data_IF_183066171183
#
_entry.id   IF_183066171183
#
_cell.length_a   1.000
_cell.length_b   1.000
_cell.length_c   1.000
_cell.angle_alpha   90.00
_cell.angle_beta   90.00
_cell.angle_gamma   90.00
#
_symmetry.space_group_name_H-M   'P 1'
#
loop_
_entity.id
_entity.type
_entity.pdbx_description
1 polymer ?
#
# COMPACT_ATOMS: atom_id res chain seq x y z
N UNK A 1 -4.37 47.77 15.65
CA UNK A 1 -3.31 46.13 15.55
C UNK A 1 -3.63 45.50 14.30
N UNK A 2 -3.17 45.12 13.64
CA UNK A 2 -3.48 44.22 13.17
C UNK A 2 -2.96 42.43 13.00
N UNK A 3 -3.02 41.13 12.71
CA UNK A 3 -2.91 40.34 12.12
C UNK A 3 -2.83 39.34 12.97
N UNK A 4 -3.67 38.13 13.19
CA UNK A 4 -3.43 37.44 12.21
C UNK A 4 -4.65 35.74 12.59
N UNK A 5 -5.56 35.23 12.07
CA UNK A 5 -5.82 34.16 11.84
C UNK A 5 -4.88 33.43 11.71
N UNK A 6 -4.60 32.41 12.61
CA UNK A 6 -3.72 31.22 12.76
C UNK A 6 -4.71 30.12 12.84
N UNK A 7 -5.44 29.76 11.90
CA UNK A 7 -5.82 28.25 11.72
C UNK A 7 -5.77 27.88 10.55
N UNK A 8 -4.57 27.51 9.98
CA UNK A 8 -4.26 26.90 8.95
C UNK A 8 -5.19 25.16 9.15
N UNK A 9 -5.84 24.71 7.51
CA UNK A 9 -5.94 23.82 6.64
C UNK A 9 -6.44 22.98 8.08
N UNK A 10 -7.70 23.15 8.88
CA UNK A 10 -8.06 21.96 9.29
C UNK A 10 -9.00 21.18 8.76
N UNK A 11 -9.34 21.57 7.05
CA UNK A 11 -10.37 21.08 6.25
C UNK A 11 -9.52 20.02 5.42
N UNK A 12 -7.86 19.22 5.60
CA UNK A 12 -8.11 18.06 5.48
C UNK A 12 -8.76 16.88 5.89
N UNK A 13 -10.14 17.20 5.40
CA UNK A 13 -11.19 16.21 6.05
C UNK A 13 -10.70 14.85 5.01
N UNK A 14 -9.78 14.04 5.89
CA UNK A 14 -9.86 12.40 5.66
C UNK A 14 -11.16 11.91 5.66
N UNK A 15 -12.07 11.65 4.87
CA UNK A 15 -13.20 10.92 4.95
C UNK A 15 -12.78 9.56 5.80
N UNK A 16 -13.48 9.44 6.69
CA UNK A 16 -13.61 8.61 7.62
C UNK A 16 -13.07 7.26 6.95
N UNK A 17 -12.21 6.16 6.87
CA UNK A 17 -12.61 5.04 5.74
C UNK A 17 -13.70 3.87 6.51
N UNK A 18 -14.35 3.82 5.82
CA UNK A 18 -15.46 2.23 5.72
C UNK A 18 -15.27 1.76 6.59
N UNK A 19 -15.96 0.96 7.53
CA UNK A 19 -15.67 0.27 7.74
C UNK A 19 -15.70 -1.25 7.28
N UNK A 20 -15.50 -1.31 5.88
CA UNK A 20 -15.52 -2.33 5.23
C UNK A 20 -13.93 -3.60 5.69
N UNK A 21 -14.09 -4.46 6.23
CA UNK A 21 -12.94 -5.40 6.52
C UNK A 21 -12.28 -5.97 5.66
N UNK A 22 -12.53 -5.52 4.11
CA UNK A 22 -12.09 -6.26 3.19
C UNK A 22 -11.12 -4.89 2.10
N UNK A 23 -11.38 -3.98 2.74
CA UNK A 23 -10.43 -2.75 2.54
C UNK A 23 -8.80 -2.82 3.43
N UNK A 24 -9.30 -3.59 4.89
CA UNK A 24 -8.22 -4.08 5.66
C UNK A 24 -7.15 -4.68 5.01
N UNK A 25 -7.36 -5.82 3.59
CA UNK A 25 -6.59 -6.26 2.39
C UNK A 25 -5.19 -5.12 1.98
N UNK A 26 -5.75 -4.10 1.83
CA UNK A 26 -4.64 -3.42 1.05
C UNK A 26 -4.20 -2.13 2.26
N UNK A 27 -5.04 -2.06 3.22
CA UNK A 27 -4.03 -1.33 4.46
C UNK A 27 -2.71 -1.76 4.84
N UNK A 28 -1.74 -0.83 5.14
CA UNK A 28 -0.20 -1.11 5.67
C UNK A 28 -1.04 -2.10 7.08
N UNK A 29 0.04 -2.98 7.00
CA UNK A 29 -0.17 -4.04 8.80
C UNK A 29 -0.29 -3.41 9.85
N UNK A 30 -0.21 -1.79 10.16
CA UNK A 30 -0.10 -1.14 11.06
C UNK A 30 -1.22 -0.60 11.55
N UNK A 31 -1.75 -0.35 10.60
CA UNK A 31 -3.38 0.50 10.41
C UNK A 31 -4.66 -0.26 10.19
N UNK A 32 -4.02 -1.88 9.99
CA UNK A 32 -5.57 -2.79 9.82
C UNK A 32 -6.73 -2.64 11.31
N UNK A 33 -8.00 -2.68 11.17
CA UNK A 33 -8.27 -3.44 12.11
C UNK A 33 -9.25 -2.35 12.89
N UNK A 34 -8.97 -2.44 14.27
CA UNK A 34 -9.00 -1.67 15.37
C UNK A 34 -8.15 -0.95 15.85
N UNK A 35 -7.09 -0.53 15.13
CA UNK A 35 -5.68 0.36 15.53
C UNK A 35 -6.70 2.19 15.88
N UNK A 36 -5.89 2.43 16.82
CA UNK A 36 -6.66 3.95 16.70
C UNK A 36 -5.90 4.92 15.52
N UNK A 37 -6.20 5.99 14.83
CA UNK A 37 -6.02 5.87 13.40
C UNK A 37 -5.72 8.24 13.98
N UNK A 38 -5.00 8.25 15.10
CA UNK A 38 -4.37 9.03 15.50
C UNK A 38 -3.04 8.90 16.02
N UNK A 39 -2.28 10.11 15.90
CA UNK A 39 -0.68 9.47 16.37
C UNK A 39 0.01 8.75 15.51
N UNK A 40 1.03 7.93 16.35
CA UNK A 40 1.76 6.97 15.50
C UNK A 40 1.28 6.34 14.31
N UNK A 41 -0.28 6.01 14.24
CA UNK A 41 -0.81 5.21 13.77
C UNK A 41 -2.13 6.23 12.83
N UNK A 42 -1.63 7.76 12.43
CA UNK A 42 -2.08 8.05 11.63
C UNK A 42 -1.51 7.96 10.40
N UNK A 43 -2.06 8.72 9.04
CA UNK A 43 -1.79 8.94 7.86
C UNK A 43 -0.37 8.85 7.86
N UNK A 44 0.57 8.32 6.86
CA UNK A 44 1.81 8.43 6.43
C UNK A 44 1.89 7.81 5.01
N UNK A 45 2.57 8.79 4.20
CA UNK A 45 3.03 8.26 2.58
C UNK A 45 3.21 6.79 2.38
N UNK A 46 4.19 6.27 3.44
CA UNK A 46 4.17 4.75 3.23
C UNK A 46 3.37 3.99 3.35
N UNK A 47 2.01 4.12 3.94
CA UNK A 47 0.67 3.83 3.73
C UNK A 47 0.08 3.59 2.57
N UNK A 48 0.17 4.98 1.70
CA UNK A 48 -0.22 4.82 0.17
C UNK A 48 0.26 4.03 -0.50
N UNK A 49 1.96 4.12 -0.52
CA UNK A 49 2.71 3.26 -1.17
C UNK A 49 2.86 1.75 -0.87
N UNK A 50 2.10 1.28 0.35
CA UNK A 50 1.69 -0.14 0.88
C UNK A 50 0.70 -0.38 0.07
N UNK A 51 -0.43 0.21 -0.40
CA UNK A 51 -1.35 -0.07 -0.49
C UNK A 51 -1.27 -0.20 -2.46
N UNK A 52 -0.49 1.33 -3.08
CA UNK A 52 -0.28 0.89 -4.18
C UNK A 52 0.44 -0.56 -4.62
N UNK A 53 1.45 -0.68 -3.64
CA UNK A 53 2.03 -2.25 -3.91
C UNK A 53 0.91 -3.19 -4.12
N UNK A 54 0.07 -3.65 -3.22
CA UNK A 54 -1.04 -4.16 -3.22
C UNK A 54 -1.58 -4.39 -4.85
N UNK A 55 -2.17 -3.05 -5.38
CA UNK A 55 -2.58 -2.87 -6.49
C UNK A 55 -2.19 -3.35 -7.39
N UNK A 56 -0.93 -2.92 -7.33
CA UNK A 56 0.28 -3.45 -8.54
C UNK A 56 -0.18 -4.71 -8.90
N UNK A 57 0.10 -5.30 -7.92
CA UNK A 57 -0.11 -6.65 -8.04
C UNK A 57 -0.97 -7.75 -8.33
N UNK A 58 -1.75 -6.59 -8.19
CA UNK A 58 -3.81 -7.49 -8.61
C UNK A 58 -3.58 -6.93 -9.86
N UNK A 59 -3.20 -5.90 -10.90
CA UNK A 59 -2.76 -5.41 -11.80
C UNK A 59 -1.88 -6.95 -12.52
N UNK A 60 -0.69 -7.30 -11.91
CA UNK A 60 0.15 -7.75 -12.43
C UNK A 60 -0.16 -9.58 -12.63
N UNK A 61 -1.43 -9.80 -12.03
CA UNK A 61 -1.73 -11.42 -11.87
C UNK A 61 -3.39 -11.15 -12.45
N UNK A 62 -3.75 -10.48 -12.73
CA UNK A 62 -5.53 -10.25 -12.87
C UNK A 62 -5.98 -10.57 -12.08
N UNK A 63 -5.96 -10.59 -10.90
CA UNK A 63 -6.91 -11.25 -10.47
C UNK A 63 -7.01 -10.57 -8.99
N UNK A 64 -8.18 -10.04 -8.32
CA UNK A 64 -8.12 -9.44 -6.55
C UNK A 64 -7.38 -10.04 -5.83
N UNK A 65 -7.29 -9.29 -4.78
CA UNK A 65 -5.92 -9.82 -3.77
C UNK A 65 -6.45 -11.28 -3.13
N UNK A 66 -7.79 -11.03 -2.27
CA UNK A 66 -8.52 -11.99 -2.05
C UNK A 66 -8.49 -12.98 -2.46
N UNK A 67 -8.70 -13.23 -4.16
CA UNK A 67 -8.30 -14.66 -4.32
C UNK A 67 -7.22 -15.37 -4.68
N UNK A 68 -6.22 -14.44 -4.24
CA UNK A 68 -4.67 -14.46 -4.62
C UNK A 68 -4.34 -15.38 -2.88
N UNK A 69 -5.04 -14.53 -2.36
CA UNK A 69 -4.85 -15.40 -0.76
C UNK A 69 -6.23 -16.45 -0.04
N UNK A 70 -6.85 -17.01 -0.91
CA UNK A 70 -7.82 -17.74 -1.39
C UNK A 70 -8.86 -17.65 -0.34
N UNK A 71 -9.04 -15.94 -0.08
CA UNK A 71 -10.34 -16.13 0.58
C UNK A 71 -11.69 -16.17 -0.22
N UNK A 72 -13.00 -16.64 0.41
CA UNK A 72 -14.18 -16.50 -0.08
C UNK A 72 -15.00 -15.34 0.46
N UNK A 73 -14.82 -14.42 -0.61
CA UNK A 73 -16.02 -13.31 -0.60
C UNK A 73 -17.68 -13.88 0.49
N UNK A 74 -17.65 -14.67 0.37
CA UNK A 74 -18.63 -15.09 1.72
C UNK A 74 -18.25 -14.61 2.91
N UNK A 75 -17.06 -14.50 3.47
CA UNK A 75 -16.67 -14.62 4.78
C UNK A 75 -16.00 -13.39 4.85
N UNK A 76 -15.74 -12.87 6.00
CA UNK A 76 -15.15 -11.79 6.79
C UNK A 76 -13.77 -11.58 6.54
N UNK A 77 -12.49 -11.53 5.75
CA UNK A 77 -11.44 -11.36 6.05
C UNK A 77 -11.04 -11.29 7.71
N UNK A 78 -10.56 -12.15 8.13
CA UNK A 78 -9.50 -12.22 9.55
C UNK A 78 -8.60 -11.55 9.48
N UNK A 79 -8.21 -10.77 11.02
CA UNK A 79 -6.81 -10.08 10.74
C UNK A 79 -5.67 -10.67 10.48
N UNK A 80 -5.67 -12.41 10.86
CA UNK A 80 -4.38 -12.95 9.84
C UNK A 80 -4.52 -12.46 8.38
N UNK A 81 -5.22 -13.01 7.58
CA UNK A 81 -5.28 -12.74 6.40
C UNK A 81 -4.92 -11.31 6.01
N UNK A 82 -5.02 -10.54 6.35
CA UNK A 82 -4.99 -8.90 6.36
C UNK A 82 -3.47 -8.91 6.59
N UNK A 83 -3.27 -8.86 7.78
CA UNK A 83 -1.58 -9.09 7.95
C UNK A 83 -0.95 -10.07 7.36
N UNK A 84 -0.74 -10.79 6.76
CA UNK A 84 -0.71 -12.24 5.81
C UNK A 84 -0.28 -11.28 4.58
N UNK A 85 -0.85 -10.06 3.74
CA UNK A 85 -0.82 -9.66 2.68
C UNK A 85 0.84 -9.60 2.60
N UNK A 86 1.20 -8.36 3.00
CA UNK A 86 2.37 -8.09 2.86
C UNK A 86 3.67 -9.59 2.97
N UNK A 87 3.24 -10.44 3.93
CA UNK A 87 4.10 -11.44 3.78
C UNK A 87 4.05 -12.46 2.40
N UNK A 88 2.90 -12.72 1.90
CA UNK A 88 2.48 -13.30 0.80
C UNK A 88 2.95 -12.79 -0.59
N UNK A 89 2.86 -11.38 -0.52
CA UNK A 89 3.70 -10.77 -1.86
C UNK A 89 5.05 -10.46 -1.80
N UNK A 90 5.60 -10.25 -0.88
CA UNK A 90 6.78 -10.97 -0.64
C UNK A 90 7.77 -12.16 -0.63
N UNK A 91 6.95 -13.33 -1.04
CA UNK A 91 7.41 -15.09 -0.52
C UNK A 91 8.10 -14.60 -1.81
N UNK A 92 8.65 -15.29 -1.80
CA UNK A 92 9.46 -16.52 -3.21
C UNK A 92 8.67 -16.63 -4.38
N UNK A 93 7.43 -17.20 -3.66
CA UNK A 93 6.30 -18.05 -4.76
C UNK A 93 5.47 -16.57 -5.22
N UNK A 94 5.35 -15.59 -3.94
CA UNK A 94 4.38 -14.29 -4.50
C UNK A 94 5.39 -13.54 -5.90
N UNK A 95 6.82 -13.15 -5.47
CA UNK A 95 8.08 -12.74 -6.04
C UNK A 95 8.11 -13.57 -7.66
N UNK A 96 8.12 -14.83 -7.64
CA UNK A 96 8.28 -15.86 -8.93
C UNK A 96 6.91 -15.46 -9.65
N UNK A 97 5.72 -15.25 -8.94
CA UNK A 97 4.57 -15.07 -10.34
C UNK A 97 4.39 -13.75 -10.70
N UNK A 98 4.93 -12.98 -9.84
CA UNK A 98 5.10 -11.47 -10.45
C UNK A 98 5.90 -11.36 -11.56
N UNK A 99 7.52 -12.02 -11.67
CA UNK A 99 8.24 -12.17 -12.81
C UNK A 99 7.41 -13.16 -13.94
N UNK A 100 6.71 -13.92 -13.49
CA UNK A 100 6.33 -15.12 -14.76
C UNK A 100 5.01 -14.03 -15.09
N UNK A 101 4.10 -13.55 -14.45
CA UNK A 101 2.95 -12.85 -15.11
C UNK A 101 3.40 -10.94 -15.97
N UNK A 102 4.40 -10.53 -15.25
CA UNK A 102 4.59 -9.20 -15.57
C UNK A 102 6.50 -9.09 -15.99
N UNK A 103 7.26 -9.70 -15.68
CA UNK A 103 8.50 -9.28 -15.91
C UNK A 103 9.14 -8.85 -14.91
N UNK A 104 10.41 -9.23 -15.06
CA UNK A 104 11.64 -8.66 -13.88
C UNK A 104 11.04 -7.16 -13.26
N UNK A 105 11.46 -6.46 -14.62
CA UNK A 105 11.43 -5.25 -14.48
C UNK A 105 9.75 -4.17 -13.44
N UNK A 106 9.02 -4.71 -13.61
CA UNK A 106 7.66 -4.79 -12.73
C UNK A 106 7.18 -5.38 -11.58
N UNK A 107 8.08 -6.50 -11.17
CA UNK A 107 8.11 -7.46 -10.07
C UNK A 107 9.17 -6.59 -9.01
N UNK A 108 10.01 -5.89 -10.01
CA UNK A 108 11.14 -4.77 -8.90
C UNK A 108 10.29 -3.89 -8.40
N UNK A 109 9.29 -2.96 -9.13
CA UNK A 109 8.56 -2.34 -8.61
C UNK A 109 7.91 -2.69 -7.15
N UNK A 110 6.76 -3.64 -7.85
CA UNK A 110 5.85 -4.29 -6.91
C UNK A 110 6.35 -4.98 -5.62
N UNK A 111 7.50 -5.10 -5.65
CA UNK A 111 8.18 -5.80 -4.63
C UNK A 111 9.07 -4.06 -3.81
N UNK A 112 9.50 -3.50 -4.18
CA UNK A 112 9.44 -1.84 -3.65
C UNK A 112 8.53 -1.53 -2.87
N UNK A 113 7.34 -1.40 -3.33
CA UNK A 113 6.42 -0.92 -3.02
C UNK A 113 5.73 -1.20 -1.60
N UNK A 114 5.48 -2.58 -0.89
CA UNK A 114 5.31 -3.29 0.79
C UNK A 114 7.10 -2.75 1.03
N UNK A 115 7.96 -3.22 0.24
CA UNK A 115 9.06 -3.21 1.46
C UNK A 115 9.54 -1.46 1.72
N UNK A 116 9.07 -0.64 1.25
CA UNK A 116 9.43 0.52 1.57
C UNK A 116 9.50 1.01 2.95
N UNK A 117 10.16 1.19 3.81
CA UNK A 117 10.60 1.59 5.08
C UNK A 117 11.30 2.88 5.43
N UNK A 118 10.77 3.64 5.17
CA UNK A 118 11.33 5.27 5.13
C UNK A 118 11.90 5.77 6.50
N UNK A 119 12.70 6.54 6.98
CA UNK A 119 12.90 7.40 8.03
C UNK A 119 12.15 8.83 7.89
N UNK A 120 12.01 9.61 6.86
CA UNK A 120 10.84 10.15 6.63
C UNK A 120 10.00 10.65 5.09
N UNK A 121 9.31 11.39 5.21
CA UNK A 121 8.26 11.56 3.91
C UNK A 121 9.39 11.57 2.51
N UNK A 122 10.13 13.14 3.09
CA UNK A 122 11.07 13.30 1.89
C UNK A 122 12.23 11.89 1.35
N UNK A 123 12.56 11.19 2.48
CA UNK A 123 13.19 10.05 1.93
C UNK A 123 12.62 9.14 0.76
N UNK A 124 11.23 8.69 1.25
CA UNK A 124 10.24 8.37 0.93
C UNK A 124 10.08 8.51 -0.47
N UNK A 125 9.86 9.81 -0.71
CA UNK A 125 9.38 10.33 -1.90
C UNK A 125 10.60 10.48 -3.00
N UNK A 126 11.56 10.72 -2.53
CA UNK A 126 13.03 10.44 -3.55
C UNK A 126 13.35 9.07 -4.08
N UNK A 127 13.23 7.65 -2.73
CA UNK A 127 12.97 6.20 -3.36
C UNK A 127 11.92 5.95 -3.87
N UNK A 128 10.70 6.76 -3.52
CA UNK A 128 9.93 6.14 -4.81
C UNK A 128 9.92 6.94 -6.21
N UNK A 129 10.09 7.99 -6.33
CA UNK A 129 10.29 8.91 -7.89
C UNK A 129 11.44 7.76 -8.45
N UNK A 130 12.72 7.18 -7.67
CA UNK A 130 13.61 6.39 -8.50
C UNK A 130 13.34 4.89 -8.61
N UNK A 131 12.35 4.27 -7.80
CA UNK A 131 12.49 2.91 -7.92
C UNK A 131 11.09 2.55 -8.60
N UNK A 132 10.22 3.92 -8.64
CA UNK A 132 9.03 3.28 -9.03
C UNK A 132 8.30 4.35 -10.51
N UNK A 133 8.63 5.62 -10.70
CA UNK A 133 8.33 6.39 -11.15
C UNK A 133 9.10 6.08 -12.70
N UNK A 134 10.55 6.36 -12.39
CA UNK A 134 11.49 6.30 -13.59
C UNK A 134 11.65 4.96 -14.11
N UNK A 135 11.47 3.85 -13.15
CA UNK A 135 11.11 2.47 -13.62
C UNK A 135 9.97 2.66 -14.69
N UNK A 136 9.37 3.04 -14.33
CA UNK A 136 8.23 2.35 -15.43
C UNK A 136 8.23 3.64 -16.51
N UNK A 137 8.51 5.03 -16.06
CA UNK A 137 8.82 5.58 -17.37
C UNK A 137 10.03 5.11 -18.57
N UNK A 138 10.41 4.33 -17.76
CA UNK A 138 11.24 3.76 -18.84
C UNK A 138 11.16 2.17 -19.52
N UNK A 139 9.93 1.89 -18.82
CA UNK A 139 9.17 0.62 -19.54
C UNK A 139 8.25 0.99 -20.87
N UNK A 140 7.76 2.45 -20.58
CA UNK A 140 6.67 2.85 -21.95
C UNK A 140 7.32 3.09 -22.90
N UNK A 141 8.55 2.93 -22.70
CA UNK A 141 9.64 4.07 -24.26
C UNK A 141 10.28 2.33 -25.11
#
# INVERSE_FOLDING_TARGET
MGNRPDSADLDETTERPLENPWFDLYRHPETQFNVPREGRNGFQKSYNVYSLGVVLYEFAVWKPIHIVLGLDRKQRPRAAAAKGVKTQLLSHKGISTLKSEAGDVFAGIVKFCPSAEAVDDQTLQLEFWENVVTVFDGVLV
#
